data_IF_712049064061
#
_entry.id   IF_712049064061
#
_cell.length_a   1.000
_cell.length_b   1.000
_cell.length_c   1.000
_cell.angle_alpha   90.00
_cell.angle_beta   90.00
_cell.angle_gamma   90.00
#
_symmetry.space_group_name_H-M   'P 1'
#
loop_
_entity.id
_entity.type
_entity.pdbx_description
1 polymer ?
#
# COMPACT_ATOMS: atom_id res chain seq x y z
N UNK A 1 42.64 33.69 -14.88
CA UNK A 1 42.99 31.98 -14.58
C UNK A 1 41.79 31.55 -13.39
N UNK A 2 40.81 30.85 -13.83
CA UNK A 2 39.81 30.02 -13.72
C UNK A 2 39.44 30.58 -12.04
N UNK A 3 38.17 31.08 -12.18
CA UNK A 3 37.17 30.53 -11.40
C UNK A 3 36.73 29.60 -11.30
N UNK A 4 36.83 28.51 -10.36
CA UNK A 4 35.89 26.95 -10.55
C UNK A 4 34.52 27.47 -9.55
N UNK A 5 33.46 27.64 -10.23
CA UNK A 5 31.80 27.54 -10.12
C UNK A 5 31.82 25.98 -9.75
N UNK A 6 31.63 26.50 -8.06
CA UNK A 6 31.48 25.22 -7.00
C UNK A 6 29.67 24.83 -7.26
N UNK A 7 29.71 23.99 -8.52
CA UNK A 7 28.03 23.81 -8.45
C UNK A 7 28.10 22.73 -7.47
N UNK A 8 27.24 23.33 -6.46
CA UNK A 8 26.51 22.56 -5.00
C UNK A 8 25.16 21.65 -6.10
N UNK A 9 25.14 20.36 -5.24
CA UNK A 9 23.93 19.80 -5.94
C UNK A 9 22.89 19.97 -5.45
N UNK A 10 21.92 20.90 -5.42
CA UNK A 10 20.86 21.58 -5.18
C UNK A 10 19.27 20.50 -5.17
N UNK A 11 19.55 20.11 -6.36
CA UNK A 11 18.89 18.90 -6.53
C UNK A 11 17.67 18.34 -6.06
N UNK A 12 18.98 17.04 -5.55
CA UNK A 12 18.64 15.99 -4.66
C UNK A 12 17.96 16.15 -3.14
N UNK A 13 18.62 17.55 -2.52
CA UNK A 13 18.18 17.86 -1.14
C UNK A 13 16.92 18.08 -1.11
N UNK A 14 16.03 18.68 -2.33
CA UNK A 14 14.95 19.42 -2.38
C UNK A 14 14.19 18.31 -2.69
N UNK A 15 14.67 16.84 -3.16
CA UNK A 15 13.41 15.94 -2.94
C UNK A 15 13.20 15.21 -1.91
N UNK A 16 15.03 14.59 -1.36
CA UNK A 16 14.54 14.37 0.09
C UNK A 16 14.06 14.90 1.11
N UNK A 17 13.84 16.49 1.06
CA UNK A 17 13.07 17.56 2.03
C UNK A 17 11.53 17.05 1.79
N UNK A 18 11.02 17.13 0.17
CA UNK A 18 9.38 16.84 0.55
C UNK A 18 9.13 15.16 0.65
N UNK A 19 10.03 14.38 0.20
CA UNK A 19 9.76 13.18 0.86
C UNK A 19 10.12 12.91 2.35
N UNK A 20 10.70 13.44 3.41
CA UNK A 20 11.22 13.54 4.48
C UNK A 20 9.64 14.86 4.89
N UNK A 21 9.19 15.23 4.49
CA UNK A 21 8.06 16.46 4.64
C UNK A 21 6.93 15.34 4.47
N UNK A 22 6.59 14.29 3.67
CA UNK A 22 5.65 13.90 3.41
C UNK A 22 5.45 12.75 4.12
N UNK A 23 6.39 12.15 4.47
CA UNK A 23 7.13 11.23 5.93
C UNK A 23 7.20 11.65 7.14
N UNK A 24 7.26 13.01 7.08
CA UNK A 24 7.07 13.15 8.58
C UNK A 24 5.81 12.96 9.30
N UNK A 25 6.07 12.14 10.69
CA UNK A 25 5.25 11.56 11.45
C UNK A 25 3.71 12.66 11.43
N UNK A 26 4.01 13.90 11.35
CA UNK A 26 2.99 14.84 11.29
C UNK A 26 1.87 14.82 10.25
N UNK A 27 2.30 14.02 8.72
CA UNK A 27 1.74 14.07 8.29
C UNK A 27 1.07 12.35 7.86
N UNK A 28 1.59 11.38 8.80
CA UNK A 28 1.23 10.53 9.24
C UNK A 28 -0.04 10.23 10.28
N UNK A 29 0.11 11.58 10.94
CA UNK A 29 -1.03 11.89 11.81
C UNK A 29 -2.56 11.11 11.53
N UNK A 30 -2.96 10.62 12.54
CA UNK A 30 -4.08 10.04 12.76
C UNK A 30 -5.46 10.43 12.48
N UNK A 31 -5.44 12.21 12.53
CA UNK A 31 -6.36 13.21 11.52
C UNK A 31 -6.28 13.31 9.95
N UNK A 32 -7.29 12.48 10.00
CA UNK A 32 -7.13 13.37 8.35
C UNK A 32 -8.68 13.48 7.70
N UNK A 33 -8.69 14.82 7.69
CA UNK A 33 -10.06 15.85 7.92
C UNK A 33 -10.70 15.69 6.38
N UNK A 34 -10.44 14.90 5.85
CA UNK A 34 -11.31 15.02 4.20
C UNK A 34 -11.86 13.28 3.93
N UNK A 35 -12.53 13.49 4.30
CA UNK A 35 -13.86 11.74 4.53
C UNK A 35 -14.07 11.78 3.31
N UNK A 36 -14.18 12.88 2.26
CA UNK A 36 -14.73 12.66 0.78
C UNK A 36 -13.83 11.81 -0.03
N UNK A 37 -12.17 11.45 0.62
CA UNK A 37 -11.55 10.88 -0.33
C UNK A 37 -11.01 9.53 0.01
N UNK A 38 -12.22 8.73 0.87
CA UNK A 38 -12.30 7.50 0.89
C UNK A 38 -13.24 6.90 0.27
N UNK A 39 -14.31 7.61 -0.29
CA UNK A 39 -15.24 7.09 -1.03
C UNK A 39 -14.98 7.59 -2.56
N UNK A 40 -14.67 8.33 -3.22
CA UNK A 40 -14.08 8.64 -4.39
C UNK A 40 -13.53 8.41 -5.23
N UNK A 41 -13.42 7.78 -6.35
CA UNK A 41 -12.39 8.00 -7.23
C UNK A 41 -11.65 9.20 -7.43
N UNK A 42 -10.25 9.80 -7.60
CA UNK A 42 -9.19 10.94 -7.58
C UNK A 42 -9.55 11.26 -9.31
N UNK A 43 -10.39 10.05 -10.03
CA UNK A 43 -10.80 10.65 -11.57
C UNK A 43 -11.84 9.45 -11.69
N UNK A 44 -12.83 10.33 -11.88
CA UNK A 44 -13.98 9.77 -12.35
C UNK A 44 -15.78 9.56 -11.72
N UNK A 45 -16.82 9.53 -11.59
CA UNK A 45 -18.02 9.22 -11.18
C UNK A 45 -17.67 8.35 -9.90
N UNK A 46 -18.38 9.66 -8.47
CA UNK A 46 -18.17 8.65 -7.00
C UNK A 46 -19.14 7.23 -7.20
N UNK A 47 -19.90 6.62 -7.69
CA UNK A 47 -20.46 5.43 -7.58
C UNK A 47 -19.92 4.52 -8.16
N UNK A 48 -18.80 4.82 -9.15
CA UNK A 48 -18.00 3.65 -10.06
C UNK A 48 -17.11 3.21 -8.69
N UNK A 49 -16.87 3.61 -7.70
CA UNK A 49 -15.96 3.68 -6.39
C UNK A 49 -16.77 2.40 -5.78
N UNK A 50 -17.62 2.07 -5.72
CA UNK A 50 -18.23 0.62 -4.85
C UNK A 50 -18.39 -0.83 -5.75
N UNK A 51 -18.37 -0.46 -6.80
CA UNK A 51 -18.04 -2.21 -8.03
C UNK A 51 -16.32 -2.29 -8.11
N UNK A 52 -15.47 -0.87 -8.30
CA UNK A 52 -14.08 -0.69 -7.56
C UNK A 52 -13.55 -1.19 -6.51
N UNK A 53 -14.40 -0.73 -5.40
CA UNK A 53 -13.77 -1.30 -3.86
C UNK A 53 -14.13 -3.03 -3.89
N UNK A 54 -15.51 -3.10 -4.23
CA UNK A 54 -16.27 -4.58 -4.07
C UNK A 54 -14.84 -5.56 -4.82
N UNK A 55 -14.84 -5.02 -6.27
CA UNK A 55 -13.62 -5.96 -7.08
C UNK A 55 -12.70 -6.25 -6.07
N UNK A 56 -12.12 -5.10 -5.76
CA UNK A 56 -10.38 -5.51 -4.61
C UNK A 56 -10.91 -6.16 -3.41
N UNK A 57 -11.78 -6.12 -2.87
CA UNK A 57 -12.53 -7.25 -1.65
C UNK A 57 -12.58 -8.55 -2.17
N UNK A 58 -12.97 -8.94 -3.28
CA UNK A 58 -13.43 -9.97 -3.83
C UNK A 58 -11.96 -10.52 -4.39
N UNK A 59 -10.97 -9.98 -5.14
CA UNK A 59 -9.76 -10.28 -5.12
C UNK A 59 -8.83 -10.45 -4.24
N UNK A 60 -8.56 -10.05 -2.87
CA UNK A 60 -8.07 -9.92 -1.99
C UNK A 60 -8.35 -11.46 -1.29
N UNK A 61 -9.66 -10.92 -1.33
CA UNK A 61 -9.86 -12.86 -0.46
C UNK A 61 -9.97 -14.11 -1.46
N UNK A 62 -9.86 -13.73 -2.52
CA UNK A 62 -9.55 -15.12 -3.85
C UNK A 62 -7.77 -15.25 -2.90
N UNK A 63 -7.55 -14.41 -3.01
CA UNK A 63 -5.67 -14.56 -2.74
C UNK A 63 -5.50 -15.25 -1.53
N UNK A 64 -5.93 -14.44 -0.67
CA UNK A 64 -6.42 -15.13 0.67
C UNK A 64 -6.40 -16.36 0.96
N UNK A 65 -7.81 -17.17 0.42
CA UNK A 65 -7.84 -18.54 0.02
C UNK A 65 -6.93 -19.49 -0.97
N UNK A 66 -6.25 -18.61 -1.65
CA UNK A 66 -4.97 -19.46 -2.65
C UNK A 66 -3.83 -19.88 -1.62
N UNK A 67 -3.57 -18.62 -0.44
CA UNK A 67 -2.30 -19.02 0.22
C UNK A 67 -2.06 -20.22 0.48
N UNK A 68 -3.09 -21.11 1.42
CA UNK A 68 -2.45 -22.56 1.89
C UNK A 68 -1.70 -23.04 0.56
N UNK A 69 -2.06 -23.40 -0.78
CA UNK A 69 -2.08 -24.03 -1.81
C UNK A 69 -0.37 -23.42 -2.23
N UNK A 70 -0.49 -21.91 -2.19
CA UNK A 70 1.03 -21.82 -2.49
C UNK A 70 2.13 -22.12 -1.05
N UNK A 71 1.24 -22.16 -0.04
CA UNK A 71 2.15 -22.45 0.85
C UNK A 71 2.83 -23.76 1.36
N UNK A 72 1.99 -24.72 0.15
CA UNK A 72 2.87 -26.23 0.35
C UNK A 72 3.83 -26.11 -0.60
N UNK A 73 4.45 -25.56 -1.39
CA UNK A 73 4.98 -26.00 -2.62
C UNK A 73 6.11 -24.92 -1.83
N UNK A 74 6.18 -23.76 -0.35
CA UNK A 74 7.33 -23.52 -0.71
C UNK A 74 8.53 -24.11 0.41
N UNK A 75 9.54 -24.99 -0.30
CA UNK A 75 10.39 -25.43 0.59
C UNK A 75 11.53 -23.92 0.95
N UNK A 76 10.90 -22.55 1.08
CA UNK A 76 12.11 -21.68 1.83
C UNK A 76 12.20 -21.96 3.22
N UNK A 77 13.18 -21.65 3.56
CA UNK A 77 13.35 -21.86 4.95
C UNK A 77 13.40 -21.15 6.13
N UNK A 78 13.05 -19.99 5.54
CA UNK A 78 12.27 -18.72 5.90
C UNK A 78 11.17 -18.06 6.46
N UNK A 79 10.62 -19.63 7.12
CA UNK A 79 9.09 -19.24 7.74
C UNK A 79 8.25 -18.42 7.72
N UNK A 80 9.49 -17.66 8.72
CA UNK A 80 8.69 -16.43 9.42
C UNK A 80 8.50 -14.86 8.69
N UNK A 81 9.44 -15.19 7.57
CA UNK A 81 8.97 -14.19 5.91
C UNK A 81 7.63 -14.83 5.33
N UNK A 82 7.35 -15.94 5.40
CA UNK A 82 5.57 -17.10 4.76
C UNK A 82 4.96 -16.39 5.82
N UNK A 83 5.17 -16.70 7.45
CA UNK A 83 4.39 -15.57 8.15
C UNK A 83 4.23 -14.43 8.12
N UNK A 84 4.94 -13.87 8.17
CA UNK A 84 4.33 -11.92 7.72
C UNK A 84 4.08 -11.71 6.51
N UNK A 85 3.98 -12.29 5.60
CA UNK A 85 3.68 -12.36 4.24
C UNK A 85 2.01 -13.08 4.23
N UNK A 86 1.63 -13.72 5.05
CA UNK A 86 0.34 -14.04 5.26
C UNK A 86 -0.48 -13.09 6.44
N UNK A 87 0.18 -13.03 7.15
CA UNK A 87 -0.44 -11.63 8.19
C UNK A 87 -0.49 -10.65 7.19
N UNK A 88 0.20 -9.99 6.53
CA UNK A 88 0.16 -8.93 5.84
C UNK A 88 -1.25 -8.96 5.11
N UNK A 89 -0.86 -10.20 4.01
CA UNK A 89 -2.29 -9.89 3.26
C UNK A 89 -3.53 -10.35 3.77
N UNK A 90 -3.51 -10.92 4.74
CA UNK A 90 -4.70 -11.12 6.01
C UNK A 90 -5.37 -9.91 6.12
N UNK A 91 -4.31 -8.97 7.00
CA UNK A 91 -4.77 -7.26 7.06
C UNK A 91 -5.23 -6.49 5.79
N UNK A 92 -4.55 -6.89 4.80
CA UNK A 92 -4.98 -6.06 3.22
C UNK A 92 -6.25 -6.56 2.96
N UNK A 93 -6.51 -7.92 2.91
CA UNK A 93 -8.18 -8.63 2.86
C UNK A 93 -9.21 -7.70 4.00
N UNK A 94 -8.61 -7.98 4.93
CA UNK A 94 -9.68 -7.28 6.35
C UNK A 94 -9.89 -5.82 5.70
N UNK A 95 -8.84 -5.17 5.74
CA UNK A 95 -8.80 -3.89 4.87
C UNK A 95 -10.12 -3.53 4.10
N UNK A 96 -9.57 -4.61 2.77
CA UNK A 96 -10.27 -4.33 1.39
C UNK A 96 -11.83 -4.68 1.62
N UNK A 97 -11.89 -5.36 2.61
CA UNK A 97 -12.96 -5.44 2.70
C UNK A 97 -13.72 -4.88 3.91
N UNK A 98 -13.55 -4.13 4.65
CA UNK A 98 -14.16 -3.01 5.50
C UNK A 98 -14.18 -1.59 4.54
N UNK A 99 -13.23 -1.54 3.67
CA UNK A 99 -13.47 0.01 3.03
C UNK A 99 -14.76 -0.53 1.89
N UNK A 100 -14.81 -1.70 1.45
CA UNK A 100 -15.95 -1.65 0.86
C UNK A 100 -17.57 -1.43 1.48
N UNK A 101 -17.50 -2.48 2.72
CA UNK A 101 -18.85 -2.17 3.50
C UNK A 101 -18.64 -1.05 3.86
N UNK A 102 -17.64 -0.05 3.95
CA UNK A 102 -17.71 1.71 4.50
C UNK A 102 -18.21 2.34 2.99
N UNK A 103 -17.86 1.59 2.21
CA UNK A 103 -18.14 2.39 0.36
C UNK A 103 -19.52 2.30 0.35
N UNK A 104 -20.51 1.25 0.63
CA UNK A 104 -21.72 0.69 0.35
C UNK A 104 -22.42 1.09 1.44
N UNK A 105 -22.00 1.56 2.83
CA UNK A 105 -22.99 2.27 3.65
C UNK A 105 -22.77 4.00 4.03
N UNK A 106 -21.90 4.68 3.12
CA UNK A 106 -21.90 5.99 2.83
C UNK A 106 -22.82 6.21 1.19
N UNK A 107 -22.90 5.41 0.70
CA UNK A 107 -23.68 5.80 -0.51
C UNK A 107 -25.24 5.47 -0.30
N UNK A 108 -25.64 4.36 0.47
CA UNK A 108 -26.86 4.24 0.72
C UNK A 108 -26.87 5.45 1.59
N UNK A 109 -26.45 5.45 2.64
CA UNK A 109 -26.71 5.98 4.26
C UNK A 109 -26.58 7.47 4.29
N UNK A 110 -25.16 7.67 3.94
CA UNK A 110 -24.96 9.07 4.23
C UNK A 110 -24.24 9.89 3.32
N UNK A 111 -25.31 10.03 2.08
CA UNK A 111 -25.57 11.42 1.25
C UNK A 111 -24.63 12.60 1.60
N UNK A 112 -24.73 12.78 2.78
CA UNK A 112 -24.21 14.13 3.50
C UNK A 112 -22.84 13.98 3.20
N UNK A 113 -21.93 12.91 3.36
CA UNK A 113 -20.40 12.71 2.99
C UNK A 113 -20.01 12.48 1.46
N UNK A 114 -20.89 12.18 0.56
CA UNK A 114 -21.16 11.64 -0.80
C UNK A 114 -21.65 13.34 -1.47
N UNK A 115 -21.96 14.51 -0.62
CA UNK A 115 -22.10 15.87 -1.44
C UNK A 115 -20.98 16.75 -0.76
N UNK A 116 -20.59 16.42 -0.01
CA UNK A 116 -19.23 16.93 0.87
C UNK A 116 -19.88 18.26 1.20
N UNK A 117 -21.01 17.76 2.08
CA UNK A 117 -21.73 18.64 3.13
C UNK A 117 -21.15 18.29 5.21
N UNK A 118 -20.74 16.87 5.22
CA UNK A 118 -20.09 16.53 6.00
C UNK A 118 -18.80 16.91 6.61
N UNK A 119 -18.36 17.65 7.08
CA UNK A 119 -16.33 18.02 7.78
C UNK A 119 -16.16 17.59 8.83
N UNK A 120 -16.68 16.23 9.56
CA UNK A 120 -16.16 15.65 10.19
C UNK A 120 -15.97 14.50 9.99
N UNK A 121 -15.01 13.89 10.87
CA UNK A 121 -14.36 12.40 10.30
C UNK A 121 -15.13 11.39 10.70
N UNK A 122 -15.80 10.21 10.42
CA UNK A 122 -16.55 9.70 11.09
C UNK A 122 -15.37 8.54 11.75
N UNK A 123 -15.84 7.93 12.85
CA UNK A 123 -14.88 6.87 13.07
C UNK A 123 -14.16 5.92 12.27
N UNK A 124 -15.62 5.15 11.70
CA UNK A 124 -15.13 4.41 10.42
C UNK A 124 -14.42 4.55 9.60
N UNK A 125 -14.44 5.50 9.06
CA UNK A 125 -13.62 6.04 7.90
C UNK A 125 -12.06 6.61 8.20
N UNK A 126 -11.88 6.74 10.14
CA UNK A 126 -10.44 7.00 10.29
C UNK A 126 -9.74 5.93 10.94
N UNK A 127 -10.62 5.20 11.16
CA UNK A 127 -9.89 3.25 10.73
C UNK A 127 -9.61 2.60 9.54
N UNK A 128 -10.40 2.89 8.68
CA UNK A 128 -9.79 3.29 7.15
C UNK A 128 -8.42 3.92 6.81
N UNK A 129 -8.49 4.69 7.14
CA UNK A 129 -7.20 5.33 7.16
C UNK A 129 -6.09 4.59 8.24
N UNK A 130 -6.28 4.61 9.52
CA UNK A 130 -5.48 4.47 10.10
C UNK A 130 -4.43 2.88 9.24
N UNK A 131 -5.12 1.99 9.12
CA UNK A 131 -5.18 0.60 8.64
C UNK A 131 -4.47 0.74 7.17
N UNK A 132 -5.10 2.07 6.34
CA UNK A 132 -4.16 2.37 4.80
C UNK A 132 -2.63 2.89 5.44
N UNK A 133 -2.18 3.17 6.55
CA UNK A 133 -0.84 3.83 6.96
C UNK A 133 -0.41 2.81 7.77
N UNK A 134 -0.89 1.42 8.07
CA UNK A 134 -0.03 0.16 8.47
C UNK A 134 -0.01 -0.83 7.27
N UNK A 135 -0.89 -1.09 6.09
CA UNK A 135 -0.73 -1.76 4.84
C UNK A 135 0.45 -1.44 3.94
N UNK A 136 0.42 0.00 3.79
CA UNK A 136 1.40 0.96 2.66
C UNK A 136 2.76 0.07 3.47
N UNK A 137 3.30 0.40 4.57
CA UNK A 137 5.05 0.35 4.98
C UNK A 137 5.18 -1.35 5.08
N UNK A 138 4.03 -2.03 5.49
CA UNK A 138 4.10 -3.29 6.03
C UNK A 138 4.49 -4.22 4.73
N UNK A 139 3.57 -3.44 2.99
CA UNK A 139 3.45 -4.20 1.91
C UNK A 139 4.77 -3.92 1.13
N UNK A 140 5.81 -2.47 1.74
CA UNK A 140 6.51 -2.22 1.17
C UNK A 140 8.21 -2.48 2.16
N UNK A 141 7.82 -2.89 3.00
CA UNK A 141 8.65 -4.37 3.96
C UNK A 141 8.90 -5.63 3.42
N UNK A 142 7.35 -6.06 3.11
CA UNK A 142 7.46 -7.23 2.61
C UNK A 142 8.06 -7.30 0.70
N UNK A 143 7.78 -6.15 0.33
CA UNK A 143 8.68 -6.44 -1.09
C UNK A 143 9.60 -6.12 -1.09
N UNK A 144 10.31 -4.85 -0.32
CA UNK A 144 11.94 -5.23 -0.18
C UNK A 144 12.29 -6.54 0.38
N UNK A 145 12.08 -6.94 1.97
CA UNK A 145 12.43 -8.27 1.88
C UNK A 145 12.21 -9.53 0.91
N UNK A 146 11.58 -9.40 0.20
CA UNK A 146 11.40 -10.34 -1.27
C UNK A 146 12.18 -10.33 -2.18
N UNK A 147 12.26 -9.13 -2.59
CA UNK A 147 14.00 -8.88 -3.67
C UNK A 147 15.42 -8.85 -2.91
N UNK A 148 15.35 -8.87 -1.46
CA UNK A 148 16.62 -9.21 -0.86
C UNK A 148 16.63 -10.55 -0.98
N UNK A 149 16.05 -11.67 -0.57
CA UNK A 149 15.86 -12.73 -0.57
C UNK A 149 16.12 -13.80 -1.86
N UNK A 150 15.57 -13.22 -2.52
CA UNK A 150 15.61 -13.64 -4.08
C UNK A 150 17.23 -13.73 -3.87
N UNK A 151 17.64 -14.91 -4.13
CA UNK A 151 18.99 -15.57 -4.19
C UNK A 151 19.35 -15.00 -5.69
N UNK A 152 20.49 -13.95 -5.64
CA UNK A 152 21.12 -13.37 -7.10
C UNK A 152 22.08 -14.52 -7.62
N UNK A 153 21.12 -15.51 -7.85
CA UNK A 153 21.45 -16.55 -9.01
C UNK A 153 22.44 -15.83 -10.15
N UNK A 154 23.37 -15.25 -9.95
CA UNK A 154 24.29 -14.97 -11.15
C UNK A 154 24.56 -15.99 -11.69
N UNK A 155 24.49 -15.83 -13.02
CA UNK A 155 24.70 -17.25 -13.72
C UNK A 155 26.38 -17.24 -14.14
N UNK A 156 26.63 -17.70 -12.95
CA UNK A 156 28.26 -18.41 -13.14
C UNK A 156 28.57 -19.42 -13.83
N UNK A 157 27.66 -19.61 -14.53
CA UNK A 157 28.71 -21.35 -15.15
C UNK A 157 27.77 -20.79 -16.87
N UNK A 158 28.65 -19.95 -17.65
CA UNK A 158 29.33 -20.37 -18.70
C UNK A 158 30.44 -19.89 -19.33
N UNK A 159 31.60 -20.39 -18.51
CA UNK A 159 32.95 -20.78 -18.91
C UNK A 159 33.48 -22.09 -18.41
N UNK A 160 32.95 -23.05 -19.11
CA UNK A 160 33.87 -24.16 -18.94
C UNK A 160 33.04 -25.24 -20.25
N UNK A 161 33.72 -25.22 -21.42
CA UNK A 161 33.82 -25.71 -22.16
C UNK A 161 34.32 -25.21 -23.57
N UNK A 162 35.68 -24.84 -24.11
CA UNK A 162 36.58 -24.80 -25.24
C UNK A 162 37.90 -25.22 -24.86
N UNK A 163 38.46 -26.19 -25.12
CA UNK A 163 39.71 -26.45 -25.81
C UNK A 163 41.14 -26.15 -25.17
#
# INVERSE_FOLDING_TARGET
MTDHENVKPRRCSSWLSRIKEKLSLKNLTMDYDVPLDFVKLKFGPSFLFIPWSACWAILHFIGLGLQPYFHKDNELDLKWFSYLTYWGYTSLALFTAWNSAAAVYIHIRRQDIVKNECKVMPRYLRAVWVQFNINTPVALIITILFYLLIPNDHPSSYISYSS
#
